data_IF_649463518862
#
_entry.id   IF_649463518862
#
_cell.length_a   1.000
_cell.length_b   1.000
_cell.length_c   1.000
_cell.angle_alpha   90.00
_cell.angle_beta   90.00
_cell.angle_gamma   90.00
#
_symmetry.space_group_name_H-M   'P 1'
#
loop_
_entity.id
_entity.type
_entity.pdbx_description
1 polymer ?
#
# COMPACT_ATOMS: atom_id res chain seq x y z
N UNK A 1 2.98 43.87 -15.23
CA UNK A 1 3.56 42.05 -15.43
C UNK A 1 3.93 41.57 -13.94
N UNK A 2 2.97 41.82 -13.09
CA UNK A 2 2.94 41.22 -11.34
C UNK A 2 1.97 40.17 -11.46
N UNK A 3 1.01 40.17 -12.25
CA UNK A 3 -0.06 39.11 -11.53
C UNK A 3 0.06 38.07 -11.88
N UNK A 4 0.96 37.84 -12.89
CA UNK A 4 1.06 36.02 -13.27
C UNK A 4 1.48 35.22 -12.71
N UNK A 5 2.59 35.91 -11.48
CA UNK A 5 3.01 34.75 -10.90
C UNK A 5 2.18 34.41 -9.28
N UNK A 6 1.40 34.93 -9.02
CA UNK A 6 0.67 34.29 -7.83
C UNK A 6 -0.47 33.53 -8.01
N UNK A 7 -0.95 33.46 -9.71
CA UNK A 7 -1.73 31.95 -9.88
C UNK A 7 -1.22 31.01 -9.76
N UNK A 8 0.48 30.64 -10.50
CA UNK A 8 1.33 29.29 -10.30
C UNK A 8 1.54 29.13 -9.09
N UNK A 9 1.77 29.95 -8.27
CA UNK A 9 2.26 29.63 -6.98
C UNK A 9 0.72 28.92 -6.12
N UNK A 10 -0.44 28.96 -6.38
CA UNK A 10 -1.28 28.56 -5.70
C UNK A 10 -1.79 27.25 -6.45
N UNK A 11 -1.55 27.10 -7.98
CA UNK A 11 -1.90 25.86 -8.45
C UNK A 11 -0.90 24.65 -7.77
N UNK A 12 0.18 25.40 -7.87
CA UNK A 12 1.12 24.12 -7.02
C UNK A 12 0.89 23.64 -5.54
N UNK A 13 0.52 24.47 -4.70
CA UNK A 13 0.58 24.48 -3.45
C UNK A 13 -1.37 23.44 -2.99
N UNK A 14 -1.32 23.74 -3.93
CA UNK A 14 -3.32 22.37 -4.09
C UNK A 14 -2.81 21.28 -4.38
N UNK A 15 -1.72 20.93 -5.37
CA UNK A 15 -1.15 19.71 -6.12
C UNK A 15 -0.78 18.77 -4.62
N UNK A 16 0.37 19.42 -3.88
CA UNK A 16 1.29 18.70 -3.16
C UNK A 16 0.17 18.91 -1.47
N UNK A 17 -0.43 19.39 -1.61
CA UNK A 17 -1.88 18.85 -0.16
C UNK A 17 -2.41 17.35 -0.81
N UNK A 18 -3.05 17.02 -1.90
CA UNK A 18 -3.91 15.92 -2.24
C UNK A 18 -3.00 14.77 -2.31
N UNK A 19 -1.37 14.97 -2.74
CA UNK A 19 -0.95 13.73 -2.78
C UNK A 19 -0.48 13.38 -0.88
N UNK A 20 0.03 14.39 -0.24
CA UNK A 20 -0.14 14.81 1.24
C UNK A 20 -1.26 13.45 2.01
N UNK A 21 -1.84 14.24 1.62
CA UNK A 21 -3.70 13.24 2.05
C UNK A 21 -3.31 11.97 1.75
N UNK A 22 -3.23 11.70 0.39
CA UNK A 22 -3.12 9.89 -0.21
C UNK A 22 -2.23 8.88 0.49
N UNK A 23 -1.01 9.60 0.99
CA UNK A 23 0.27 9.11 1.64
C UNK A 23 -0.12 8.74 2.92
N UNK A 24 -0.80 9.94 3.59
CA UNK A 24 -0.80 9.44 5.91
C UNK A 24 -2.72 8.52 5.02
N UNK A 25 -3.56 8.44 4.53
CA UNK A 25 -4.69 7.68 4.22
C UNK A 25 -3.59 6.29 3.87
N UNK A 26 -2.90 5.87 3.31
CA UNK A 26 -2.05 4.98 2.93
C UNK A 26 -1.32 4.27 3.98
N UNK A 27 -0.65 5.22 4.83
CA UNK A 27 -0.33 4.80 6.36
C UNK A 27 -0.79 4.09 7.28
N UNK A 28 -2.01 4.64 7.33
CA UNK A 28 -3.14 4.71 8.42
C UNK A 28 -3.30 3.17 8.02
N UNK A 29 -3.99 2.91 7.15
CA UNK A 29 -4.64 1.71 6.24
C UNK A 29 -3.08 0.58 6.55
N UNK A 30 -2.12 0.84 6.13
CA UNK A 30 -0.84 0.19 6.45
C UNK A 30 -0.42 -0.43 7.68
N UNK A 31 -0.68 1.10 8.87
CA UNK A 31 -0.32 0.28 10.46
C UNK A 31 -2.19 -0.32 10.65
N UNK A 32 -2.94 -0.27 10.28
CA UNK A 32 -3.96 -1.11 10.75
C UNK A 32 -4.39 -2.66 10.27
N UNK A 33 -3.34 -2.93 9.04
CA UNK A 33 -3.66 -4.42 8.18
C UNK A 33 -2.50 -4.73 7.92
N UNK A 34 -1.34 -4.30 7.50
CA UNK A 34 -0.65 -4.93 7.47
C UNK A 34 1.09 -4.64 8.69
N UNK A 35 0.81 -4.10 9.64
CA UNK A 35 2.33 -3.76 10.24
C UNK A 35 2.40 -4.93 11.52
N UNK A 36 1.40 -5.59 11.78
CA UNK A 36 1.29 -6.89 12.35
C UNK A 36 2.30 -7.43 12.25
N UNK A 37 2.23 -7.73 10.71
CA UNK A 37 3.32 -8.89 10.49
C UNK A 37 4.91 -8.34 9.63
N UNK A 38 4.12 -7.04 8.82
CA UNK A 38 5.67 -6.61 8.37
C UNK A 38 6.09 -5.61 8.90
N UNK A 39 5.59 -4.92 10.33
CA UNK A 39 6.46 -4.32 11.26
C UNK A 39 6.18 -2.97 10.92
N UNK A 40 6.41 -1.68 11.92
CA UNK A 40 5.92 -0.63 11.35
C UNK A 40 6.45 0.06 10.03
N UNK A 41 7.92 -0.39 10.01
CA UNK A 41 8.53 -0.06 8.93
C UNK A 41 8.91 -0.53 8.23
N UNK A 42 7.98 -1.38 7.53
CA UNK A 42 7.84 -2.60 6.30
C UNK A 42 9.22 -3.67 6.49
N UNK A 43 9.64 -3.77 7.70
CA UNK A 43 11.03 -4.71 7.61
C UNK A 43 11.04 -6.03 7.82
N UNK A 44 9.81 -6.72 7.61
CA UNK A 44 8.81 -8.06 8.23
C UNK A 44 9.54 -8.24 9.60
N UNK A 45 9.11 -7.44 10.59
CA UNK A 45 10.06 -7.51 11.94
C UNK A 45 8.74 -7.23 12.78
N UNK A 46 7.45 -7.33 12.12
CA UNK A 46 6.20 -7.17 13.10
C UNK A 46 6.27 -8.38 14.20
N UNK A 47 5.28 -7.47 15.58
CA UNK A 47 5.29 -8.83 16.51
C UNK A 47 4.64 -10.24 15.95
N UNK A 48 3.78 -10.63 15.15
CA UNK A 48 3.42 -11.78 14.59
C UNK A 48 4.28 -12.36 14.03
N UNK A 49 5.22 -11.60 13.06
CA UNK A 49 5.98 -12.37 12.42
C UNK A 49 6.80 -13.43 13.13
N UNK A 50 7.18 -13.31 14.09
CA UNK A 50 8.00 -14.42 15.09
C UNK A 50 6.87 -15.94 15.20
N UNK A 51 5.53 -15.80 14.84
CA UNK A 51 4.44 -16.95 15.19
C UNK A 51 4.58 -17.51 14.12
N UNK A 52 4.94 -16.78 12.22
CA UNK A 52 4.63 -17.23 11.07
C UNK A 52 5.31 -18.69 10.68
N UNK A 53 5.44 -19.61 10.02
CA UNK A 53 6.06 -20.72 9.65
C UNK A 53 6.64 -20.05 8.47
N UNK A 54 6.66 -18.93 8.02
CA UNK A 54 7.26 -18.40 6.59
C UNK A 54 7.83 -17.27 7.04
N UNK A 55 9.06 -17.13 6.43
CA UNK A 55 9.88 -15.34 6.92
C UNK A 55 8.74 -14.49 6.09
N UNK A 56 8.71 -13.52 7.07
CA UNK A 56 8.02 -11.95 6.19
C UNK A 56 9.02 -11.33 5.61
N UNK A 57 9.04 -10.98 3.96
CA UNK A 57 9.42 -10.58 3.15
C UNK A 57 9.58 -8.71 4.18
N UNK A 58 10.96 -8.17 3.42
CA UNK A 58 11.64 -6.82 3.75
C UNK A 58 10.85 -6.32 2.73
N UNK A 59 9.34 -5.21 3.06
CA UNK A 59 8.97 -3.93 1.72
C UNK A 59 10.02 -3.39 1.42
N UNK A 60 10.59 -2.92 2.33
CA UNK A 60 11.40 -2.03 1.80
C UNK A 60 12.76 -1.90 0.83
N UNK A 61 12.75 -2.99 0.75
CA UNK A 61 14.02 -3.77 -0.80
C UNK A 61 13.43 -3.93 -1.83
N UNK A 62 12.46 -3.70 -1.97
CA UNK A 62 11.04 -4.44 -3.42
C UNK A 62 11.52 -3.77 -4.24
N UNK A 63 11.96 -2.14 -4.73
CA UNK A 63 12.78 -1.26 -5.67
C UNK A 63 13.64 -2.40 -5.86
N UNK A 64 14.81 -2.27 -5.16
CA UNK A 64 16.14 -3.37 -5.35
C UNK A 64 15.91 -4.16 -6.01
N UNK A 65 15.08 -5.59 -5.49
CA UNK A 65 14.77 -6.44 -6.21
C UNK A 65 14.44 -6.32 -7.52
N UNK A 66 13.81 -5.18 -8.24
CA UNK A 66 13.32 -4.90 -9.09
C UNK A 66 13.64 -3.87 -10.46
N UNK A 67 15.39 -4.05 -10.11
CA UNK A 67 15.71 -3.62 -11.51
C UNK A 67 15.74 -1.94 -11.02
N UNK A 68 15.50 -1.26 -9.58
CA UNK A 68 15.74 0.05 -9.49
C UNK A 68 14.01 0.84 -9.80
N UNK A 69 13.02 -0.09 -10.21
CA UNK A 69 11.91 0.09 -9.95
C UNK A 69 10.86 -0.51 -9.11
N UNK A 70 10.34 0.53 -8.25
CA UNK A 70 9.63 0.09 -7.21
C UNK A 70 8.22 -0.97 -8.33
N UNK A 71 7.47 -1.95 -7.51
CA UNK A 71 7.01 -2.51 -9.09
C UNK A 71 4.89 -2.57 -8.08
N UNK A 72 4.60 -1.50 -9.05
CA UNK A 72 4.02 -1.18 -7.77
C UNK A 72 2.55 -2.03 -8.22
N UNK A 73 2.46 -2.46 -10.01
CA UNK A 73 1.02 -3.50 -9.95
C UNK A 73 1.52 -4.79 -9.03
N UNK A 74 2.59 -5.28 -9.05
CA UNK A 74 3.21 -6.68 -8.32
C UNK A 74 2.14 -6.53 -6.65
N UNK A 75 2.75 -5.16 -6.38
CA UNK A 75 2.62 -5.11 -5.08
C UNK A 75 1.02 -5.05 -4.58
N UNK A 76 0.15 -4.08 -5.41
CA UNK A 76 -1.26 -3.88 -5.85
C UNK A 76 -1.75 -5.50 -5.83
N UNK A 77 -1.38 -6.18 -6.70
CA UNK A 77 -2.09 -7.83 -6.78
C UNK A 77 -1.29 -8.56 -5.81
N UNK A 78 -0.66 -8.37 -4.72
CA UNK A 78 -0.37 -9.02 -3.94
C UNK A 78 -1.29 -8.99 -2.84
N UNK A 79 -1.76 -7.78 -2.81
CA UNK A 79 -2.68 -7.46 -1.80
C UNK A 79 -4.51 -7.10 -1.63
N UNK A 80 -4.19 -7.46 -3.24
CA UNK A 80 -6.15 -7.31 -3.76
C UNK A 80 -6.51 -9.22 -3.65
N UNK A 81 -5.30 -9.82 -4.01
CA UNK A 81 -5.04 -11.05 -4.08
C UNK A 81 -5.53 -11.36 -5.30
N UNK A 82 -5.75 -11.02 -6.65
CA UNK A 82 -5.50 -10.93 -7.90
C UNK A 82 -4.47 -11.50 -8.46
N UNK A 83 -3.39 -11.93 -7.66
CA UNK A 83 -2.19 -12.22 -8.05
C UNK A 83 -2.21 -14.04 -7.28
N UNK A 84 -2.54 -14.56 -8.20
CA UNK A 84 -2.36 -16.11 -7.69
C UNK A 84 -0.88 -16.27 -7.18
N UNK A 85 -0.68 -15.91 -6.14
CA UNK A 85 0.44 -16.86 -6.23
C UNK A 85 0.82 -18.04 -5.54
N UNK A 86 0.78 -19.12 -6.37
CA UNK A 86 0.42 -20.66 -6.57
C UNK A 86 2.12 -21.31 -6.33
N UNK A 87 2.64 -20.29 -7.04
CA UNK A 87 4.48 -20.77 -6.96
C UNK A 87 4.91 -21.14 -6.11
N UNK A 88 4.59 -20.26 -5.03
CA UNK A 88 5.19 -20.14 -3.50
C UNK A 88 4.71 -20.86 -2.09
N UNK A 89 3.64 -21.86 -2.86
CA UNK A 89 3.30 -22.48 -1.40
C UNK A 89 1.94 -21.91 -0.78
N UNK A 90 1.73 -22.39 -0.05
CA UNK A 90 0.75 -22.00 0.87
C UNK A 90 0.14 -20.36 1.60
N UNK A 91 -1.15 -19.44 1.14
CA UNK A 91 -1.41 -18.34 1.28
C UNK A 91 -0.90 -17.68 2.45
N UNK A 92 0.05 -17.39 3.20
CA UNK A 92 0.55 -17.35 4.59
C UNK A 92 0.02 -15.32 4.56
N UNK A 93 -0.22 -14.81 3.81
CA UNK A 93 -0.68 -13.44 4.05
C UNK A 93 -2.23 -13.53 3.55
N UNK A 94 -3.20 -12.95 4.04
CA UNK A 94 -4.40 -12.70 4.21
C UNK A 94 -4.52 -12.23 2.74
N UNK A 95 -6.12 -12.83 1.51
CA UNK A 95 -5.97 -11.49 0.62
C UNK A 95 -7.11 -10.30 1.32
N UNK A 96 -6.55 -9.23 1.10
CA UNK A 96 -7.22 -8.20 1.73
C UNK A 96 -7.93 -7.35 0.85
N UNK A 97 -8.17 -7.62 -0.58
CA UNK A 97 -9.42 -7.23 -1.09
C UNK A 97 -10.28 -8.24 -0.85
N UNK A 98 -10.33 -9.04 -0.29
CA UNK A 98 -11.69 -10.30 0.55
C UNK A 98 -12.02 -9.48 2.05
N UNK A 99 -11.55 -9.20 2.40
CA UNK A 99 -11.29 -8.52 3.39
C UNK A 99 -12.14 -7.41 3.79
N UNK A 100 -11.47 -6.29 2.29
CA UNK A 100 -11.96 -4.82 2.21
C UNK A 100 -13.64 -4.94 1.42
N UNK A 101 -13.90 -5.55 0.32
CA UNK A 101 -15.07 -5.83 -0.13
C UNK A 101 -16.23 -6.63 0.94
N UNK A 102 -15.61 -7.39 2.11
CA UNK A 102 -16.68 -7.52 3.18
C UNK A 102 -17.15 -6.86 4.27
N UNK A 103 -15.63 -5.84 4.37
CA UNK A 103 -15.97 -4.43 5.53
C UNK A 103 -17.21 -3.67 4.53
N UNK A 104 -16.94 -3.57 3.36
CA UNK A 104 -17.87 -2.29 2.84
C UNK A 104 -19.18 -3.20 2.03
N UNK A 105 -19.64 -4.29 2.08
CA UNK A 105 -20.60 -5.14 1.00
C UNK A 105 -21.77 -4.39 1.25
N UNK A 106 -21.96 -4.02 1.92
CA UNK A 106 -23.33 -2.45 2.39
C UNK A 106 -23.08 -1.93 1.60
N UNK A 107 -22.12 -1.49 0.68
CA UNK A 107 -21.70 0.04 0.25
C UNK A 107 -22.13 -0.15 -1.34
N UNK A 108 -22.70 0.81 -2.21
CA UNK A 108 -22.97 0.58 -3.47
C UNK A 108 -21.55 0.95 -4.14
N UNK A 109 -20.29 1.33 -3.86
CA UNK A 109 -19.12 0.60 -4.74
C UNK A 109 -18.12 0.27 -4.09
N UNK A 110 -18.52 -0.79 -3.66
CA UNK A 110 -17.79 -1.79 -2.86
C UNK A 110 -16.39 -2.36 -3.35
N UNK A 111 -16.64 -2.62 -4.27
CA UNK A 111 -15.23 -3.18 -5.76
C UNK A 111 -14.14 -2.05 -5.16
N UNK A 112 -14.81 -0.67 -5.70
CA UNK A 112 -14.15 0.69 -5.99
C UNK A 112 -13.80 0.84 -4.71
N UNK A 113 -14.63 1.04 -3.66
CA UNK A 113 -13.74 1.24 -2.24
C UNK A 113 -12.19 -0.24 -1.97
N UNK A 114 -12.59 -1.18 -2.11
CA UNK A 114 -11.49 -2.38 -1.67
C UNK A 114 -10.54 -2.17 -2.72
N UNK A 115 -10.53 -1.74 -3.80
CA UNK A 115 -9.34 -1.66 -4.72
C UNK A 115 -8.70 -0.20 -4.21
N UNK A 116 -9.72 1.29 -4.03
CA UNK A 116 -8.58 2.13 -3.47
C UNK A 116 -8.11 1.58 -2.51
N UNK A 117 -7.98 1.32 -1.35
CA UNK A 117 -7.37 0.97 0.21
C UNK A 117 -6.34 0.02 -0.45
N UNK A 118 -6.07 -0.88 -1.65
CA UNK A 118 -5.31 -1.65 -1.31
C UNK A 118 -4.30 -0.72 -1.98
N UNK A 119 -4.73 0.44 -3.05
CA UNK A 119 -3.79 0.83 -3.80
C UNK A 119 -3.12 2.26 -2.92
N UNK A 120 -3.68 2.70 -2.16
CA UNK A 120 -3.33 3.41 -1.03
C UNK A 120 -2.44 2.77 -0.04
N UNK A 121 -2.13 1.42 0.36
CA UNK A 121 -1.56 0.40 0.84
C UNK A 121 -0.60 0.26 -0.04
N UNK A 122 -0.65 0.37 -0.84
CA UNK A 122 0.67 -0.20 -2.74
C UNK A 122 1.45 1.15 -2.44
N UNK A 123 0.65 2.66 -2.80
CA UNK A 123 1.47 3.76 -2.87
C UNK A 123 2.48 3.95 -1.16
N UNK A 124 2.05 4.00 -0.40
CA UNK A 124 2.36 3.63 0.83
C UNK A 124 3.27 3.35 0.98
N UNK A 125 3.44 1.87 0.72
CA UNK A 125 4.93 0.64 0.67
C UNK A 125 5.72 1.18 -0.38
N UNK A 126 5.55 1.76 -1.62
CA UNK A 126 6.10 2.66 -1.98
C UNK A 126 7.08 3.54 -1.57
N UNK A 127 6.78 4.33 -0.78
CA UNK A 127 7.03 5.42 0.21
C UNK A 127 8.18 5.40 1.24
N UNK A 128 8.39 3.60 1.77
CA UNK A 128 9.32 3.17 2.19
C UNK A 128 10.41 2.56 1.86
N UNK A 129 10.98 2.40 0.25
CA UNK A 129 11.88 1.83 -0.22
C UNK A 129 12.93 2.85 -0.13
N UNK A 130 14.09 1.46 0.12
CA UNK A 130 15.57 2.09 0.23
C UNK A 130 16.49 1.93 -1.24
#
# INVERSE_FOLDING_TARGET
MKRLSWTVLVFTASLAKSFAADVDGGKEMYLKYCASCHGITGKGDGPVSRDLKVKVPDLTVLKHSNHGMYPTDRVLSSIDGSRSVRAHGDRNMPVWGEVFRKEHEKEKYTELTALLKAKLIAEYVGTLQR
#
